data_IF_859060652630
#
_entry.id   IF_859060652630
#
_cell.length_a   1.000
_cell.length_b   1.000
_cell.length_c   1.000
_cell.angle_alpha   90.00
_cell.angle_beta   90.00
_cell.angle_gamma   90.00
#
_symmetry.space_group_name_H-M   'P 1'
#
loop_
_entity.id
_entity.type
_entity.pdbx_description
1 polymer ?
#
# COMPACT_ATOMS: atom_id res chain seq x y z
N UNK A 1 11.14 -10.08 0.96
CA UNK A 1 11.57 -9.29 2.28
C UNK A 1 12.16 -8.13 1.90
N UNK A 2 13.12 -8.34 1.20
CA UNK A 2 14.18 -7.02 0.78
C UNK A 2 13.89 -6.82 -0.46
N UNK A 3 12.42 -7.09 -1.26
CA UNK A 3 12.07 -6.16 -2.48
C UNK A 3 11.04 -5.33 -1.87
N UNK A 4 10.42 -5.44 -0.74
CA UNK A 4 9.73 -4.41 0.24
C UNK A 4 10.05 -3.88 1.17
N UNK A 5 11.28 -3.85 1.81
CA UNK A 5 12.08 -3.11 2.56
C UNK A 5 12.78 -1.69 1.79
N UNK A 6 13.40 -2.30 0.89
CA UNK A 6 13.74 -1.58 -0.68
C UNK A 6 12.84 -0.05 -1.14
N UNK A 7 11.45 -0.58 -0.79
CA UNK A 7 10.54 0.44 -1.48
C UNK A 7 10.94 1.74 -0.02
N UNK A 8 11.15 1.64 1.06
CA UNK A 8 11.19 2.59 2.12
C UNK A 8 11.88 3.41 1.99
N UNK A 9 11.06 5.29 1.61
CA UNK A 9 12.03 6.13 1.46
C UNK A 9 11.56 6.83 -0.16
N UNK A 10 11.19 6.42 -0.34
CA UNK A 10 10.38 5.84 -2.21
C UNK A 10 9.60 6.23 -2.26
N UNK A 11 9.10 7.37 -3.28
CA UNK A 11 7.86 7.78 -3.57
C UNK A 11 7.12 7.04 -5.45
N UNK A 12 6.16 8.09 -4.86
CA UNK A 12 5.31 7.47 -7.09
C UNK A 12 4.43 8.46 -7.11
N UNK A 13 4.44 8.78 -8.69
CA UNK A 13 3.35 9.78 -8.86
C UNK A 13 2.11 8.84 -9.08
N UNK A 14 0.71 9.51 -8.27
CA UNK A 14 -0.43 9.01 -8.48
C UNK A 14 -1.05 8.56 -9.47
N UNK A 15 -0.40 9.68 -10.69
CA UNK A 15 -1.44 9.62 -12.22
C UNK A 15 -0.86 8.25 -12.85
N UNK A 16 0.17 7.37 -11.87
CA UNK A 16 0.35 6.28 -12.76
C UNK A 16 -0.71 5.54 -12.62
N UNK A 17 -1.36 5.58 -11.98
CA UNK A 17 -2.74 4.63 -11.36
C UNK A 17 -3.94 5.47 -11.44
N UNK A 18 -4.96 5.10 -12.41
CA UNK A 18 -6.41 6.15 -13.20
C UNK A 18 -6.88 5.97 -12.02
N UNK A 19 -7.25 4.75 -11.36
CA UNK A 19 -8.12 5.12 -10.01
C UNK A 19 -7.40 5.44 -9.15
N UNK A 20 -6.41 5.68 -8.79
CA UNK A 20 -5.75 6.65 -7.72
C UNK A 20 -6.11 8.24 -7.87
N UNK A 21 -5.56 8.43 -9.04
CA UNK A 21 -5.32 10.07 -8.97
C UNK A 21 -6.66 10.68 -9.31
N UNK A 22 -8.10 9.65 -9.50
CA UNK A 22 -9.30 10.38 -9.63
C UNK A 22 -10.22 10.26 -8.04
N UNK A 23 -9.16 9.45 -7.28
CA UNK A 23 -9.74 9.31 -6.00
C UNK A 23 -9.08 10.12 -5.15
N UNK A 24 -7.57 10.55 -5.27
CA UNK A 24 -6.91 11.33 -3.60
C UNK A 24 -6.72 12.36 -4.68
N UNK A 25 -6.55 13.68 -3.68
CA UNK A 25 -6.23 14.78 -4.23
C UNK A 25 -4.12 15.16 -3.98
N UNK A 26 -3.83 14.00 -3.92
CA UNK A 26 -2.32 14.24 -3.51
C UNK A 26 -1.66 13.68 -4.97
N UNK A 27 -0.70 14.32 -5.42
CA UNK A 27 -0.18 13.81 -6.78
C UNK A 27 1.47 12.72 -6.94
N UNK A 28 1.68 12.92 -5.71
CA UNK A 28 2.89 12.09 -5.29
C UNK A 28 2.98 11.72 -3.71
N UNK A 29 3.16 10.35 -3.64
CA UNK A 29 2.72 9.33 -2.60
C UNK A 29 4.40 8.82 -1.90
N UNK A 30 4.93 9.19 -0.95
CA UNK A 30 6.07 8.54 -0.46
C UNK A 30 5.52 7.50 0.37
N UNK A 31 6.47 6.63 0.50
CA UNK A 31 6.51 5.26 1.09
C UNK A 31 7.22 5.64 2.51
N UNK A 32 6.65 6.05 3.55
CA UNK A 32 7.52 6.48 4.63
C UNK A 32 8.05 5.07 5.50
N UNK A 33 7.58 4.17 5.81
CA UNK A 33 8.08 2.77 6.69
C UNK A 33 7.61 1.75 6.25
N UNK A 34 8.47 0.62 5.66
CA UNK A 34 8.13 -0.24 5.62
C UNK A 34 7.70 -0.96 6.83
N UNK A 35 6.65 -2.14 7.38
CA UNK A 35 6.51 -2.51 8.98
C UNK A 35 7.38 -3.81 9.06
N UNK A 36 8.01 -3.53 10.02
CA UNK A 36 8.66 -4.81 10.90
C UNK A 36 7.95 -5.81 10.90
N UNK A 37 8.44 -7.17 11.17
CA UNK A 37 7.23 -7.62 11.95
C UNK A 37 6.94 -7.50 13.13
N UNK A 38 7.68 -7.04 14.04
CA UNK A 38 7.51 -6.73 15.46
C UNK A 38 6.18 -6.10 15.65
N UNK A 39 6.13 -4.85 13.91
CA UNK A 39 5.29 -3.91 14.20
C UNK A 39 3.68 -4.44 14.12
N UNK A 40 3.77 -5.60 12.84
CA UNK A 40 2.83 -6.25 12.45
C UNK A 40 1.64 -6.58 13.14
N UNK A 41 1.76 -7.05 14.69
CA UNK A 41 0.79 -6.92 15.57
C UNK A 41 -0.78 -5.90 15.34
N UNK A 42 0.53 -5.00 15.98
CA UNK A 42 -0.28 -3.60 16.42
C UNK A 42 -0.78 -2.63 15.07
N UNK A 43 0.17 -3.44 13.78
CA UNK A 43 -0.61 -2.60 12.70
C UNK A 43 -2.09 -3.47 12.53
N UNK A 44 -1.92 -4.71 12.60
CA UNK A 44 -3.31 -5.64 12.10
C UNK A 44 -4.18 -5.12 13.03
N UNK A 45 -4.03 -5.48 14.51
CA UNK A 45 -5.05 -4.60 15.19
C UNK A 45 -6.00 -3.41 14.92
N UNK A 46 -5.48 -2.69 14.41
CA UNK A 46 -5.81 -1.47 13.83
C UNK A 46 -6.52 -1.12 13.31
N UNK A 47 -6.09 -2.14 11.77
CA UNK A 47 -6.26 -2.20 10.22
C UNK A 47 -7.63 -3.89 10.08
N UNK A 48 -7.37 -4.47 11.13
CA UNK A 48 -8.19 -5.69 10.46
C UNK A 48 -9.19 -5.71 9.98
N UNK A 49 -10.36 -4.71 11.02
CA UNK A 49 -11.40 -4.86 10.87
C UNK A 49 -11.86 -4.16 9.44
N UNK A 50 -11.39 -3.35 8.43
CA UNK A 50 -11.43 -2.68 7.78
C UNK A 50 -10.32 -3.37 6.56
N UNK A 51 -9.61 -4.27 7.03
CA UNK A 51 -8.79 -5.08 5.35
C UNK A 51 -9.30 -6.31 5.25
N UNK A 52 -9.85 -6.95 6.23
CA UNK A 52 -9.86 -8.38 5.60
C UNK A 52 -11.31 -8.44 5.15
N UNK A 53 -12.29 -7.51 5.02
CA UNK A 53 -13.74 -7.68 4.13
C UNK A 53 -12.68 -7.56 2.63
N UNK A 54 -11.55 -6.17 2.20
CA UNK A 54 -10.94 -6.66 1.33
C UNK A 54 -10.26 -7.72 0.98
N UNK A 55 -9.78 -8.30 1.48
CA UNK A 55 -8.48 -9.57 1.84
C UNK A 55 -7.32 -9.25 1.80
N UNK A 56 -6.95 -7.66 2.21
CA UNK A 56 -5.50 -7.29 2.34
C UNK A 56 -5.04 -7.07 3.76
N UNK A 57 -3.35 -7.03 3.21
CA UNK A 57 -2.72 -7.17 4.89
C UNK A 57 -2.17 -5.29 4.36
N UNK A 58 -2.26 -4.62 4.79
CA UNK A 58 -1.22 -3.60 5.76
C UNK A 58 0.47 -3.94 5.63
N UNK A 59 1.32 -3.36 4.80
CA UNK A 59 2.66 -3.76 5.04
C UNK A 59 3.66 -2.11 5.23
N UNK A 60 3.44 -1.28 4.39
CA UNK A 60 4.11 -0.02 4.76
C UNK A 60 3.07 1.20 4.84
N UNK A 61 3.37 1.97 5.78
CA UNK A 61 2.62 3.40 5.90
C UNK A 61 3.22 4.13 4.91
N UNK A 62 2.14 5.78 4.40
CA UNK A 62 2.50 6.83 3.65
C UNK A 62 1.73 7.58 4.70
N UNK A 63 2.00 9.15 4.60
CA UNK A 63 1.96 10.02 5.86
C UNK A 63 0.56 10.18 6.09
N UNK A 64 0.08 10.40 6.92
CA UNK A 64 -1.51 10.31 7.42
C UNK A 64 -2.52 9.30 7.26
N UNK A 65 -2.17 8.35 7.96
CA UNK A 65 -2.46 6.99 8.03
C UNK A 65 -3.09 6.32 6.91
N UNK A 66 -2.78 6.30 5.56
CA UNK A 66 -3.37 5.72 4.74
C UNK A 66 -1.70 4.74 4.60
N UNK A 67 -2.16 3.76 4.00
CA UNK A 67 -1.21 2.24 3.88
C UNK A 67 -1.20 1.93 2.89
N UNK A 68 -0.35 1.09 2.01
CA UNK A 68 0.54 0.20 1.16
C UNK A 68 -0.02 -1.12 1.75
N UNK A 69 -0.69 -1.69 1.19
CA UNK A 69 -1.45 -2.87 1.33
C UNK A 69 -1.11 -4.59 0.41
N UNK A 70 -0.31 -5.50 0.69
CA UNK A 70 -0.73 -6.40 -0.24
C UNK A 70 -1.81 -7.37 0.54
N UNK A 71 -2.73 -8.24 -1.32
CA UNK A 71 -3.80 -9.14 -1.04
C UNK A 71 -3.32 -10.64 -0.49
N UNK A 72 -3.68 -10.65 0.32
CA UNK A 72 -3.73 -12.07 0.97
C UNK A 72 -4.52 -13.44 1.20
N UNK A 73 -5.53 -12.71 -0.02
CA UNK A 73 -6.62 -13.84 -0.20
C UNK A 73 -6.96 -14.39 -1.79
N UNK A 74 -7.31 -15.58 -1.99
CA UNK A 74 -7.84 -16.10 -3.01
C UNK A 74 -7.85 -15.36 -4.56
N UNK A 75 -8.95 -14.33 -4.19
CA UNK A 75 -9.66 -13.32 -4.86
C UNK A 75 -8.17 -11.86 -5.55
N UNK A 76 -7.17 -12.20 -4.76
CA UNK A 76 -6.51 -10.58 -4.97
C UNK A 76 -4.79 -11.18 -4.19
N UNK A 77 -4.51 -12.27 -4.03
CA UNK A 77 -3.63 -12.75 -3.79
C UNK A 77 -2.16 -12.02 -4.44
N UNK A 78 -0.95 -11.52 -3.76
CA UNK A 78 -0.26 -10.99 -4.57
C UNK A 78 -0.19 -9.65 -5.11
N UNK A 79 -1.20 -9.30 -4.98
CA UNK A 79 -1.81 -7.35 -5.36
C UNK A 79 -1.49 -6.42 -4.79
N UNK A 80 -1.13 -5.11 -5.17
CA UNK A 80 -0.66 -4.19 -4.45
C UNK A 80 -1.77 -3.10 -4.22
N UNK A 81 -2.28 -2.97 -3.14
CA UNK A 81 -3.63 -1.63 -3.14
C UNK A 81 -2.57 -0.87 -2.08
N UNK A 82 -3.39 0.38 -2.49
CA UNK A 82 -3.30 1.53 -1.52
C UNK A 82 -4.97 1.16 -0.43
N UNK A 83 -4.81 1.57 0.35
CA UNK A 83 -6.25 2.01 1.45
C UNK A 83 -5.63 3.32 2.29
N UNK A 84 -7.11 3.51 2.71
CA UNK A 84 -7.43 4.87 3.23
C UNK A 84 -8.71 4.61 3.98
N UNK A 85 -8.88 5.01 5.02
CA UNK A 85 -10.68 5.09 5.50
C UNK A 85 -11.11 5.82 5.07
N UNK A 86 -11.11 7.46 4.36
CA UNK A 86 -11.74 8.17 3.74
C UNK A 86 -12.03 7.50 1.76
N UNK A 87 -11.07 6.69 1.52
CA UNK A 87 -10.83 6.22 0.10
C UNK A 87 -11.12 5.30 -0.04
N UNK A 88 -11.21 3.56 1.16
CA UNK A 88 -11.01 2.62 0.83
C UNK A 88 -9.90 2.09 0.06
N UNK A 89 -10.51 0.43 -0.41
CA UNK A 89 -9.26 0.46 -0.83
C UNK A 89 -9.29 0.59 -2.54
N UNK A 90 -7.96 0.84 -2.77
CA UNK A 90 -7.59 0.84 -4.80
C UNK A 90 -6.60 -0.19 -5.11
N UNK A 91 -6.59 -0.47 -6.03
CA UNK A 91 -5.75 -1.27 -6.66
C UNK A 91 -4.74 -0.51 -7.56
N UNK A 92 -3.47 -1.20 -7.79
CA UNK A 92 -2.51 -0.34 -8.02
C UNK A 92 -1.96 -1.39 -8.72
N UNK A 93 -1.86 -1.91 -8.65
CA UNK A 93 -0.91 -3.45 -9.72
C UNK A 93 -1.09 -4.49 -9.36
N UNK A 94 -1.12 -5.44 -10.03
CA UNK A 94 -1.37 -7.07 -9.86
C UNK A 94 -0.15 -7.68 -9.14
N UNK A 95 0.97 -7.32 -8.91
CA UNK A 95 2.32 -7.62 -7.95
C UNK A 95 3.48 -6.84 -7.37
N UNK A 96 4.22 -7.12 -6.30
CA UNK A 96 4.95 -6.09 -5.81
C UNK A 96 6.01 -5.61 -6.79
N UNK A 97 6.73 -6.80 -7.79
CA UNK A 97 7.33 -6.44 -8.89
C UNK A 97 7.34 -5.15 -9.94
N UNK A 98 5.69 -5.63 -10.14
CA UNK A 98 5.34 -4.78 -10.85
C UNK A 98 5.25 -3.16 -10.78
N UNK A 99 4.77 -2.97 -9.28
CA UNK A 99 4.31 -1.58 -8.79
C UNK A 99 5.99 -1.38 -8.26
N UNK A 100 6.64 -2.39 -8.03
CA UNK A 100 8.28 -1.87 -7.58
C UNK A 100 9.24 -0.80 -8.79
N UNK A 101 8.48 -1.08 -9.74
CA UNK A 101 9.04 -0.25 -11.23
C UNK A 101 8.40 0.95 -11.24
N UNK A 102 7.64 1.23 -10.64
CA UNK A 102 6.65 3.02 -10.63
C UNK A 102 7.24 3.53 -9.22
N UNK A 103 8.30 3.15 -8.24
CA UNK A 103 8.47 3.82 -7.32
C UNK A 103 9.82 4.13 -7.77
N UNK A 104 10.18 5.42 -7.07
CA UNK A 104 12.03 5.96 -7.58
C UNK A 104 12.51 7.07 -6.10
N UNK A 105 13.38 7.52 -6.12
CA UNK A 105 13.85 7.90 -5.00
C UNK A 105 13.66 9.24 -5.43
N UNK A 106 13.33 9.98 -4.47
CA UNK A 106 13.03 11.06 -3.35
C UNK A 106 13.78 12.41 -4.13
#
# INVERSE_FOLDING_TARGET
>A
MDELSSLEGKSFQTRLFDSLEKAIPDSNLEIMEVFSIEKLEIIWENFHLYTSQSGIAPVAEFYGNMVLCLGCESKNLGKVCYFDFDFGCIELSDSLSEFSKSVQES
#
